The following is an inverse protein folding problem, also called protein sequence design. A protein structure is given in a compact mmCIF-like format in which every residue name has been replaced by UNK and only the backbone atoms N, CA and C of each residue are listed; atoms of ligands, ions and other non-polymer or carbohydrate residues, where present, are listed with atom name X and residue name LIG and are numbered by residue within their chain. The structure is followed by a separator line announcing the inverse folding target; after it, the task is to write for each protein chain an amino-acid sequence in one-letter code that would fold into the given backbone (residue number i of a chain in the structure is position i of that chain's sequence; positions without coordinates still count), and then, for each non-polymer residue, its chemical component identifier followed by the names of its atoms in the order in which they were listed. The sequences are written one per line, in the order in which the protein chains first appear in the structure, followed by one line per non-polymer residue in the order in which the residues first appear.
data_IF_133598849919
#
_entry.id   IF_133598849919
#
_cell.length_a   1.000
_cell.length_b   1.000
_cell.length_c   1.000
_cell.angle_alpha   90.00
_cell.angle_beta   90.00
_cell.angle_gamma   90.00
#
_symmetry.space_group_name_H-M   'P 1'
#
loop_
_entity.id
_entity.type
_entity.pdbx_description
1 polymer ?
#
# COMPACT_ATOMS: atom_id res chain seq x y z
N UNK A 1 64.99 6.54 36.75
CA UNK A 1 65.99 6.52 35.31
C UNK A 1 65.57 6.56 34.88
N UNK A 2 64.34 7.24 33.88
CA UNK A 2 64.82 8.54 32.63
C UNK A 2 64.83 7.85 31.57
N UNK A 3 64.55 8.63 30.56
CA UNK A 3 63.62 10.11 30.65
C UNK A 3 62.71 10.12 29.09
N UNK A 4 62.40 11.01 29.04
CA UNK A 4 61.41 11.75 28.44
C UNK A 4 61.83 12.30 26.83
N UNK A 5 61.70 11.87 25.84
CA UNK A 5 61.11 13.32 24.92
C UNK A 5 59.92 12.99 23.91
N UNK A 6 58.76 13.59 23.77
CA UNK A 6 58.15 15.26 23.64
C UNK A 6 58.28 15.81 21.97
N UNK A 7 57.51 16.57 21.33
CA UNK A 7 57.64 16.70 20.27
C UNK A 7 56.19 16.47 19.31
N UNK A 8 55.41 17.21 19.24
CA UNK A 8 54.71 18.36 18.91
C UNK A 8 54.73 18.10 17.62
N UNK A 9 53.71 19.13 16.64
CA UNK A 9 52.28 19.62 16.68
C UNK A 9 52.37 20.51 15.83
N UNK A 10 50.84 20.86 14.92
CA UNK A 10 50.54 21.82 13.92
C UNK A 10 49.70 20.89 12.89
N UNK A 11 48.87 20.95 12.34
CA UNK A 11 47.73 21.51 12.31
C UNK A 11 47.63 22.35 10.26
N UNK A 12 46.69 22.04 9.65
CA UNK A 12 46.31 22.71 8.52
C UNK A 12 45.90 21.48 7.56
N UNK A 13 45.35 21.53 6.80
CA UNK A 13 43.55 22.13 6.57
C UNK A 13 42.92 21.82 5.07
N UNK A 14 41.97 21.82 5.45
CA UNK A 14 40.89 21.81 3.89
C UNK A 14 40.39 20.35 3.47
N UNK A 15 38.90 20.35 2.86
CA UNK A 15 38.75 19.63 1.92
C UNK A 15 37.04 18.94 2.90
N UNK A 16 36.16 18.90 3.12
CA UNK A 16 35.39 19.18 2.29
C UNK A 16 34.27 18.25 1.41
N UNK A 17 34.15 16.87 1.91
CA UNK A 17 32.94 16.55 1.23
C UNK A 17 32.23 15.61 1.64
N UNK A 18 30.96 16.27 1.77
CA UNK A 18 29.79 15.40 2.67
C UNK A 18 29.62 14.14 1.75
N UNK A 19 29.43 13.24 2.62
CA UNK A 19 28.51 11.85 2.02
C UNK A 19 27.11 12.21 2.64
N UNK A 20 26.54 12.33 1.92
CA UNK A 20 24.96 12.51 2.43
C UNK A 20 24.66 11.03 2.79
N UNK A 21 23.98 10.58 4.12
CA UNK A 21 22.99 9.57 4.04
C UNK A 21 22.28 8.94 2.52
N UNK A 22 22.43 8.17 2.21
CA UNK A 22 21.85 7.77 1.15
C UNK A 22 20.23 6.55 1.99
N UNK A 23 19.02 7.62 2.22
CA UNK A 23 18.01 7.04 2.64
C UNK A 23 17.13 6.84 1.05
N UNK A 24 17.17 5.74 0.68
CA UNK A 24 17.10 5.69 -0.88
C UNK A 24 15.19 5.73 -0.19
N UNK A 25 14.83 7.14 -0.65
CA UNK A 25 13.41 7.10 -0.90
C UNK A 25 12.99 6.46 -2.16
N UNK A 26 11.85 5.64 -1.75
CA UNK A 26 10.85 4.60 -2.69
C UNK A 26 10.20 6.29 -3.47
N UNK A 27 10.47 6.49 -4.40
CA UNK A 27 9.83 7.64 -5.13
C UNK A 27 8.40 6.97 -5.68
N UNK A 28 7.41 7.44 -5.36
CA UNK A 28 6.10 7.49 -6.47
C UNK A 28 6.37 8.48 -7.73
N UNK A 29 6.52 7.62 -8.34
CA UNK A 29 6.69 8.80 -9.74
C UNK A 29 5.06 8.32 -10.10
N UNK A 30 4.57 9.80 -9.96
CA UNK A 30 3.05 10.29 -10.64
C UNK A 30 3.32 10.71 -11.85
N UNK A 31 2.87 9.80 -12.37
CA UNK A 31 2.29 10.09 -13.80
C UNK A 31 0.96 10.45 -14.01
N UNK A 32 1.14 12.02 -14.73
CA UNK A 32 -0.05 12.42 -14.62
C UNK A 32 -0.76 12.12 -15.72
N UNK A 33 -2.32 11.62 -15.33
CA UNK A 33 -3.25 11.07 -16.55
C UNK A 33 -4.79 11.49 -15.53
N UNK A 34 -5.69 12.02 -16.40
CA UNK A 34 -6.65 13.07 -15.38
C UNK A 34 -7.59 11.98 -15.04
N UNK A 35 -7.35 11.98 -13.83
CA UNK A 35 -8.67 12.29 -13.10
C UNK A 35 -8.80 12.97 -11.56
N UNK A 36 -9.58 13.79 -11.70
CA UNK A 36 -9.41 15.10 -11.08
C UNK A 36 -8.43 15.12 -9.79
N UNK A 37 -7.25 16.12 -9.64
CA UNK A 37 -6.66 16.49 -8.61
C UNK A 37 -7.38 16.69 -7.09
N UNK A 38 -6.81 15.87 -6.72
CA UNK A 38 -6.56 15.98 -5.14
C UNK A 38 -5.23 15.21 -4.70
N UNK A 39 -4.48 15.90 -3.99
CA UNK A 39 -3.38 15.67 -3.73
C UNK A 39 -3.24 15.31 -2.67
N UNK A 40 -4.70 14.83 -1.99
CA UNK A 40 -5.18 14.28 -0.84
C UNK A 40 -5.36 12.92 -0.65
N UNK A 41 -4.68 12.34 0.53
CA UNK A 41 -4.44 10.66 1.33
C UNK A 41 -4.73 9.90 0.58
N UNK A 42 -3.65 9.03 0.38
CA UNK A 42 -3.87 7.81 -0.26
C UNK A 42 -4.08 7.12 1.18
N UNK A 43 -5.09 6.04 0.83
CA UNK A 43 -4.89 4.84 1.48
C UNK A 43 -3.31 4.17 1.97
N UNK A 44 -2.78 3.85 1.33
CA UNK A 44 -1.02 3.14 1.61
C UNK A 44 -0.97 4.17 2.59
N UNK A 45 -0.61 5.68 2.10
CA UNK A 45 0.21 7.03 2.81
C UNK A 45 -0.38 6.93 4.19
N UNK A 46 -1.91 6.76 4.14
CA UNK A 46 -2.62 6.52 5.86
C UNK A 46 -2.16 5.69 6.80
N UNK A 47 -2.13 4.28 6.30
CA UNK A 47 -1.67 3.25 6.47
C UNK A 47 -0.07 3.77 7.18
N UNK A 48 0.83 3.62 6.60
CA UNK A 48 1.63 4.53 6.81
C UNK A 48 2.63 5.04 7.55
N UNK A 49 1.39 6.05 7.68
CA UNK A 49 1.18 7.19 8.85
C UNK A 49 1.18 7.12 9.89
N UNK A 50 -0.07 6.02 10.51
CA UNK A 50 -0.58 5.53 11.48
C UNK A 50 0.44 4.60 11.62
N UNK A 51 1.12 3.63 11.24
CA UNK A 51 1.98 3.07 11.83
C UNK A 51 3.48 3.26 11.90
N UNK A 52 3.83 5.00 11.48
CA UNK A 52 5.01 5.36 11.59
C UNK A 52 4.71 5.53 13.03
N UNK A 53 3.32 6.38 13.18
CA UNK A 53 2.82 7.42 14.56
C UNK A 53 3.22 6.29 15.33
N UNK A 54 2.26 5.47 15.64
CA UNK A 54 2.14 4.58 16.57
C UNK A 54 3.54 3.79 17.08
N UNK A 55 4.09 3.46 16.40
CA UNK A 55 6.40 3.64 16.38
C UNK A 55 6.28 4.13 16.91
N UNK A 56 5.97 5.22 17.52
CA UNK A 56 6.80 6.41 17.92
C UNK A 56 6.37 6.95 19.43
N UNK A 57 5.35 5.75 19.89
CA UNK A 57 4.60 5.89 21.30
C UNK A 57 4.31 7.21 21.50
N UNK A 58 3.72 7.53 20.89
CA UNK A 58 2.64 9.04 21.25
C UNK A 58 1.74 8.53 22.48
N UNK A 59 1.73 10.19 22.85
CA UNK A 59 1.10 10.16 24.15
C UNK A 59 -0.57 10.10 24.10
N UNK A 60 -1.29 9.45 25.16
CA UNK A 60 -2.74 9.45 25.64
C UNK A 60 -3.47 10.24 24.51
N UNK A 61 -3.36 11.12 25.04
CA UNK A 61 -3.89 12.69 24.27
C UNK A 61 -3.81 12.37 22.83
N UNK A 62 -2.73 12.49 21.95
CA UNK A 62 -2.56 12.41 20.96
C UNK A 62 -3.38 11.52 19.79
N UNK A 63 -3.10 9.85 20.77
CA UNK A 63 -3.94 9.06 20.27
C UNK A 63 -5.37 8.73 20.22
N UNK A 64 -5.92 9.79 21.63
CA UNK A 64 -7.65 10.31 21.16
C UNK A 64 -7.85 10.79 20.26
N UNK A 65 -6.97 12.17 20.07
CA UNK A 65 -7.38 12.73 19.10
C UNK A 65 -7.35 12.58 18.00
N UNK A 66 -5.99 11.43 17.61
CA UNK A 66 -6.58 10.93 16.62
C UNK A 66 -7.46 10.14 16.30
N UNK A 67 -8.21 9.23 17.13
CA UNK A 67 -9.02 8.54 16.94
C UNK A 67 -10.32 9.24 17.02
N UNK A 68 -10.47 10.34 17.40
CA UNK A 68 -11.52 11.06 17.00
C UNK A 68 -11.41 11.20 15.84
N UNK A 69 -10.23 12.11 15.44
CA UNK A 69 -10.48 12.93 13.51
C UNK A 69 -10.89 12.12 13.06
N UNK A 70 -10.32 10.12 12.99
CA UNK A 70 -10.42 9.13 12.48
C UNK A 70 -11.80 8.60 12.00
N UNK A 71 -12.81 9.27 13.10
CA UNK A 71 -13.86 8.10 13.38
C UNK A 71 -14.67 9.13 13.09
N UNK A 72 -14.76 10.65 12.95
CA UNK A 72 -15.39 11.39 12.73
C UNK A 72 -17.60 10.87 12.11
N UNK A 73 -16.75 10.49 11.12
CA UNK A 73 -18.43 9.38 10.52
C UNK A 73 -17.49 7.84 10.29
N UNK A 74 -18.91 7.32 10.00
CA UNK A 74 -18.85 5.90 9.23
C UNK A 74 -18.66 5.65 8.32
N UNK A 75 -18.26 7.09 7.24
CA UNK A 75 -17.99 6.83 5.37
C UNK A 75 -16.59 7.50 5.26
N UNK A 76 -16.20 8.42 6.27
CA UNK A 76 -15.51 9.18 5.80
C UNK A 76 -14.13 9.28 6.86
N UNK A 77 -12.93 9.48 6.05
CA UNK A 77 -11.72 9.28 6.99
C UNK A 77 -11.67 11.35 6.93
N UNK A 78 -10.87 11.17 8.53
CA UNK A 78 -10.85 12.75 8.88
C UNK A 78 -12.24 13.63 8.45
N UNK A 79 -13.39 13.37 8.00
CA UNK A 79 -14.92 13.54 8.12
C UNK A 79 -14.69 14.31 6.60
N UNK A 80 -13.75 13.99 5.45
CA UNK A 80 -13.47 15.06 4.35
C UNK A 80 -13.74 13.83 3.29
N UNK A 81 -12.69 12.55 3.62
CA UNK A 81 -12.71 11.84 1.95
C UNK A 81 -13.15 10.61 2.64
N UNK A 82 -14.40 10.64 1.17
CA UNK A 82 -14.80 9.18 1.44
C UNK A 82 -14.20 8.11 1.26
N UNK A 83 -14.51 7.13 2.22
CA UNK A 83 -13.92 6.00 1.88
C UNK A 83 -14.10 4.83 0.81
N UNK A 84 -15.00 5.16 0.19
CA UNK A 84 -15.52 4.31 -0.42
C UNK A 84 -14.55 5.03 -2.14
N UNK A 85 -14.22 6.24 -1.69
CA UNK A 85 -13.70 6.83 -3.46
C UNK A 85 -11.92 6.37 -2.73
N UNK A 86 -12.07 6.46 -1.74
CA UNK A 86 -10.16 6.16 -1.52
C UNK A 86 -9.70 4.88 -1.58
N UNK A 87 -10.68 4.00 -1.66
CA UNK A 87 -10.61 2.53 -2.10
C UNK A 87 -10.73 2.25 -3.11
N UNK A 88 -11.41 3.01 -4.19
CA UNK A 88 -11.65 3.18 -5.55
C UNK A 88 -10.04 3.37 -5.83
N UNK A 89 -9.70 4.45 -5.34
CA UNK A 89 -8.43 5.13 -5.64
C UNK A 89 -6.83 4.23 -5.16
N UNK A 90 -7.07 3.61 -4.04
CA UNK A 90 -6.08 2.54 -3.84
C UNK A 90 -6.00 1.32 -4.76
N UNK A 91 -7.22 0.81 -5.46
CA UNK A 91 -7.28 0.17 -6.25
C UNK A 91 -6.51 0.57 -7.96
N UNK A 92 -6.86 2.06 -8.09
CA UNK A 92 -6.45 2.34 -9.32
C UNK A 92 -5.19 2.50 -9.35
N UNK A 93 -4.31 2.63 -8.38
CA UNK A 93 -2.63 2.83 -7.91
C UNK A 93 -2.43 1.18 -8.18
N UNK A 94 -3.07 0.17 -7.70
CA UNK A 94 -2.59 -1.25 -7.06
C UNK A 94 -2.58 -1.37 -8.97
N UNK A 95 -2.84 -0.87 -10.00
CA UNK A 95 -3.28 -1.24 -11.41
C UNK A 95 -4.68 -1.96 -11.94
N UNK A 96 -5.66 -1.63 -11.09
CA UNK A 96 -7.12 -2.09 -11.27
C UNK A 96 -7.42 -1.35 -11.96
N UNK A 97 -8.07 -1.78 -13.43
CA UNK A 97 -8.98 -0.82 -14.50
C UNK A 97 -9.81 -0.16 -13.82
N UNK A 98 -10.60 0.86 -14.20
CA UNK A 98 -11.39 1.82 -13.54
C UNK A 98 -13.15 0.98 -14.07
N UNK A 99 -12.42 -0.05 -15.18
CA UNK A 99 -14.04 -0.41 -15.71
C UNK A 99 -14.63 -1.65 -14.75
N UNK A 100 -14.44 -2.02 -13.83
CA UNK A 100 -14.16 -3.23 -13.15
C UNK A 100 -14.81 -2.81 -11.86
N UNK A 101 -15.09 -1.35 -11.03
CA UNK A 101 -15.69 -0.77 -10.72
C UNK A 101 -17.37 0.00 -10.77
N UNK A 102 -17.10 -0.51 -12.18
CA UNK A 102 -18.58 -0.50 -12.93
C UNK A 102 -19.70 -2.25 -12.62
N UNK A 103 -18.79 -3.19 -12.39
CA UNK A 103 -19.67 -4.06 -11.99
C UNK A 103 -20.67 -3.79 -10.29
N UNK A 104 -21.90 -4.55 -10.29
CA UNK A 104 -22.35 -4.47 -9.37
C UNK A 104 -21.61 -5.10 -8.07
N UNK A 105 -21.36 -6.04 -8.27
CA UNK A 105 -20.37 -7.23 -7.00
C UNK A 105 -19.48 -6.00 -6.58
N UNK A 106 -18.29 -5.54 -7.62
CA UNK A 106 -16.97 -5.14 -6.94
C UNK A 106 -17.87 -3.64 -6.23
N UNK A 107 -19.19 -3.46 -6.89
CA UNK A 107 -19.50 -1.76 -5.70
C UNK A 107 -20.02 -2.50 -4.64
N UNK A 108 -20.53 -3.16 -4.39
CA UNK A 108 -21.36 -3.97 -2.74
C UNK A 108 -20.46 -4.33 -2.27
N UNK A 109 -19.03 -5.07 -2.48
CA UNK A 109 -17.91 -5.35 -1.81
C UNK A 109 -17.52 -4.35 -1.40
N UNK A 110 -17.02 -3.26 -2.44
CA UNK A 110 -15.98 -1.75 -1.86
C UNK A 110 -17.05 -1.36 -0.87
N UNK A 111 -18.10 -1.32 -0.90
CA UNK A 111 -18.82 -0.49 0.14
C UNK A 111 -18.64 -1.35 1.57
N UNK A 112 -18.95 -2.93 1.46
CA UNK A 112 -18.84 -4.56 2.54
C UNK A 112 -17.24 -3.99 3.64
N UNK A 113 -16.34 -3.18 2.43
CA UNK A 113 -14.45 -2.96 3.07
C UNK A 113 -14.47 -1.52 3.75
N UNK A 114 -15.70 -1.05 4.05
CA UNK A 114 -15.22 0.48 4.52
C UNK A 114 -15.04 0.62 5.83
N UNK A 115 -16.16 -0.64 6.60
CA UNK A 115 -16.21 -0.65 7.87
C UNK A 115 -14.74 -1.86 8.35
N UNK A 116 -14.62 -3.04 7.86
CA UNK A 116 -13.07 -3.38 8.22
C UNK A 116 -11.69 -2.17 8.24
N UNK A 117 -12.24 -1.34 7.23
CA UNK A 117 -10.64 -0.06 6.75
C UNK A 117 -10.88 0.43 8.55
N UNK A 118 -12.08 1.18 8.41
CA UNK A 118 -12.47 1.52 9.58
C UNK A 118 -11.66 1.08 10.88
N UNK A 119 -12.49 -0.03 10.95
CA UNK A 119 -11.59 -0.84 12.58
C UNK A 119 -10.47 -1.15 12.62
N UNK A 120 -9.73 -1.29 11.26
CA UNK A 120 -8.03 -1.37 11.19
C UNK A 120 -7.70 0.02 11.57
N UNK A 121 -8.02 1.10 11.21
CA UNK A 121 -7.43 2.24 11.41
C UNK A 121 -7.38 2.69 12.59
N UNK A 122 -8.68 2.63 13.32
CA UNK A 122 -8.89 2.65 15.07
C UNK A 122 -8.29 1.88 15.90
N UNK A 123 -7.62 0.56 15.15
CA UNK A 123 -6.75 -0.28 15.86
C UNK A 123 -5.74 0.28 16.09
N UNK A 124 -4.70 1.03 14.91
CA UNK A 124 -3.55 1.50 14.86
C UNK A 124 -3.46 2.68 15.62
N UNK A 125 -4.49 3.14 16.09
CA UNK A 125 -3.97 4.42 16.76
C UNK A 125 -4.48 3.74 18.52
N UNK A 126 -4.59 2.61 18.94
CA UNK A 126 -4.44 2.10 20.29
C UNK A 126 -2.85 1.88 20.77
N UNK A 127 -2.72 2.28 21.99
CA UNK A 127 -1.66 1.43 22.76
C UNK A 127 -1.26 0.13 22.35
N UNK A 128 0.11 0.22 22.45
CA UNK A 128 0.66 -1.70 21.72
C UNK A 128 0.27 -2.50 22.10
N UNK A 129 0.11 -2.44 23.48
CA UNK A 129 -0.43 -3.88 24.34
C UNK A 129 -2.10 -3.59 23.58
N UNK A 130 -2.33 -3.27 23.57
CA UNK A 130 -4.51 -2.85 22.74
C UNK A 130 -4.32 -3.60 21.86
N UNK A 131 -3.89 -2.63 20.87
CA UNK A 131 -3.48 -2.97 19.64
C UNK A 131 -3.12 -4.58 18.80
N UNK A 132 -1.89 -5.12 19.77
CA UNK A 132 -2.10 -6.52 19.51
C UNK A 132 -2.97 -7.36 19.75
N UNK A 133 -3.57 -7.00 20.96
CA UNK A 133 -5.17 -7.67 21.29
C UNK A 133 -6.27 -7.38 20.47
N UNK A 134 -6.48 -6.18 19.42
CA UNK A 134 -7.77 -5.89 18.96
C UNK A 134 -6.77 -5.97 17.59
N UNK A 135 -6.19 -6.61 16.64
CA UNK A 135 -5.54 -7.22 15.94
C UNK A 135 -6.13 -8.45 15.20
N UNK A 136 -6.28 -8.84 16.50
CA UNK A 136 -7.10 -10.60 16.05
C UNK A 136 -8.68 -10.31 15.30
N UNK A 137 -9.17 -9.41 15.88
CA UNK A 137 -10.50 -9.29 15.15
C UNK A 137 -10.89 -8.65 13.74
N UNK A 138 -9.63 -7.60 13.53
CA UNK A 138 -9.50 -6.82 12.28
C UNK A 138 -9.13 -8.22 10.98
N UNK A 139 -8.15 -9.17 11.61
CA UNK A 139 -8.01 -10.45 10.64
C UNK A 139 -9.50 -11.23 10.38
N UNK A 140 -10.54 -11.61 11.37
CA UNK A 140 -11.45 -11.89 11.06
C UNK A 140 -12.50 -11.20 10.49
N UNK A 141 -12.46 -9.87 10.13
CA UNK A 141 -12.93 -8.88 9.27
C UNK A 141 -12.51 -9.24 7.67
N UNK A 142 -11.18 -8.88 8.12
CA UNK A 142 -10.31 -9.11 6.24
C UNK A 142 -10.56 -10.17 5.78
N UNK A 143 -10.21 -11.60 6.82
CA UNK A 143 -10.54 -12.68 6.26
C UNK A 143 -12.00 -12.69 5.16
N UNK A 144 -13.05 -12.45 5.55
CA UNK A 144 -14.18 -12.32 4.81
C UNK A 144 -14.34 -11.56 3.74
N UNK A 145 -13.17 -10.27 3.67
CA UNK A 145 -13.32 -9.48 2.60
C UNK A 145 -12.35 -10.09 1.53
N UNK A 146 -11.32 -10.86 2.18
CA UNK A 146 -10.15 -12.09 1.30
C UNK A 146 -11.02 -13.09 0.31
N UNK A 147 -12.25 -14.01 1.10
CA UNK A 147 -12.73 -14.96 0.70
C UNK A 147 -14.03 -14.12 -0.52
N UNK A 148 -14.39 -13.09 0.14
CA UNK A 148 -15.16 -12.15 -1.41
C UNK A 148 -14.09 -11.93 -2.76
N UNK A 149 -13.19 -11.01 -2.50
CA UNK A 149 -12.28 -10.80 -2.96
C UNK A 149 -12.09 -12.27 -4.36
N UNK A 150 -11.59 -13.05 -4.08
CA UNK A 150 -11.30 -13.99 -4.35
C UNK A 150 -12.67 -14.77 -5.26
N UNK A 151 -13.81 -14.52 -4.90
CA UNK A 151 -14.94 -14.58 -5.54
C UNK A 151 -14.92 -13.63 -6.93
N UNK A 152 -14.77 -12.47 -6.82
CA UNK A 152 -15.34 -11.42 -7.50
C UNK A 152 -14.33 -11.88 -8.36
N UNK A 153 -12.93 -11.87 -8.53
CA UNK A 153 -11.65 -11.56 -9.13
C UNK A 153 -12.44 -13.28 -9.71
N UNK A 154 -12.59 -14.21 -9.87
CA UNK A 154 -13.15 -15.74 -10.43
C UNK A 154 -14.36 -15.48 -11.21
N UNK A 155 -14.95 -14.74 -10.92
CA UNK A 155 -16.17 -13.87 -11.72
C UNK A 155 -15.58 -13.34 -12.98
N UNK A 156 -15.07 -12.21 -12.38
CA UNK A 156 -14.25 -11.05 -13.57
C UNK A 156 -13.64 -12.10 -14.62
N UNK A 157 -12.81 -13.27 -14.06
CA UNK A 157 -12.23 -14.31 -15.32
C UNK A 157 -12.85 -15.02 -15.85
N UNK A 158 -13.97 -15.44 -15.00
CA UNK A 158 -15.20 -16.26 -15.79
C UNK A 158 -16.04 -15.45 -17.27
N UNK A 159 -16.04 -14.27 -16.74
CA UNK A 159 -17.20 -12.90 -17.66
C UNK A 159 -16.24 -12.75 -18.80
N UNK A 160 -14.68 -12.56 -18.44
CA UNK A 160 -13.57 -12.02 -19.40
C UNK A 160 -13.12 -13.44 -20.81
N UNK A 161 -13.86 -14.25 -20.72
CA UNK A 161 -13.20 -15.35 -21.77
C UNK A 161 -11.74 -15.81 -21.55
N UNK A 162 -10.92 -14.68 -20.42
CA UNK A 162 -9.68 -15.09 -20.41
C UNK A 162 -8.77 -16.40 -19.34
N UNK A 163 -7.70 -16.81 -19.50
CA UNK A 163 -7.45 -17.98 -18.72
C UNK A 163 -7.09 -17.38 -17.96
N UNK A 164 -7.36 -18.06 -16.78
CA UNK A 164 -6.66 -17.64 -15.43
C UNK A 164 -5.55 -17.12 -15.18
N UNK A 165 -4.72 -18.36 -15.71
CA UNK A 165 -3.25 -17.69 -16.12
C UNK A 165 -2.60 -16.36 -16.46
N UNK A 166 -3.72 -15.66 -17.54
CA UNK A 166 -3.42 -14.08 -17.88
C UNK A 166 -4.19 -13.27 -17.60
N UNK A 167 -5.12 -13.97 -16.06
CA UNK A 167 -5.38 -12.57 -15.35
C UNK A 167 -4.93 -12.79 -14.01
N UNK A 168 -4.32 -12.03 -13.21
CA UNK A 168 -3.88 -12.19 -12.16
C UNK A 168 -5.07 -11.89 -11.31
N UNK A 169 -5.29 -12.35 -10.08
CA UNK A 169 -5.97 -12.16 -8.98
C UNK A 169 -5.66 -10.75 -8.59
N UNK A 170 -6.57 -9.73 -8.98
CA UNK A 170 -6.69 -8.57 -8.69
C UNK A 170 -6.71 -7.84 -7.27
N UNK A 171 -7.92 -8.13 -7.41
CA UNK A 171 -8.70 -7.36 -5.84
C UNK A 171 -8.42 -8.31 -4.49
N UNK A 172 -7.71 -10.22 -4.63
CA UNK A 172 -8.09 -10.69 -4.03
C UNK A 172 -5.87 -10.65 -3.68
N UNK A 173 -5.11 -10.44 -4.49
CA UNK A 173 -3.81 -9.74 -4.57
C UNK A 173 -3.79 -8.72 -3.73
N UNK A 174 -4.73 -7.74 -3.77
CA UNK A 174 -4.72 -6.30 -2.76
C UNK A 174 -4.90 -6.68 -1.23
N UNK A 175 -5.84 -7.35 -1.46
CA UNK A 175 -6.79 -7.45 0.13
C UNK A 175 -5.71 -8.31 0.98
N UNK A 176 -4.76 -9.30 0.40
CA UNK A 176 -4.12 -10.13 1.05
C UNK A 176 -2.29 -9.26 1.28
N UNK A 177 -2.00 -8.24 0.42
CA UNK A 177 -1.11 -7.66 0.62
C UNK A 177 -1.29 -6.40 1.86
N UNK A 178 -2.24 -5.90 2.01
CA UNK A 178 -2.89 -5.31 3.12
C UNK A 178 -2.44 -6.25 4.85
N UNK A 179 -3.72 -7.16 4.61
CA UNK A 179 -3.35 -8.21 5.44
C UNK A 179 -2.00 -8.75 5.96
N UNK A 180 -1.26 -9.46 5.00
CA UNK A 180 0.25 -8.99 5.78
C UNK A 180 0.87 -8.62 6.21
N UNK A 181 0.89 -7.09 5.74
CA UNK A 181 1.26 -6.30 6.37
C UNK A 181 1.18 -5.84 7.75
N UNK A 182 -0.12 -6.10 7.82
CA UNK A 182 -1.09 -6.03 9.52
C UNK A 182 -0.42 -7.23 10.59
N UNK A 183 0.00 -8.68 9.80
CA UNK A 183 0.07 -9.79 10.57
C UNK A 183 1.57 -9.59 10.78
N UNK A 184 2.56 -8.87 9.84
CA UNK A 184 4.23 -8.74 10.23
C UNK A 184 3.88 -7.37 10.87
N UNK A 185 3.27 -6.78 11.00
CA UNK A 185 2.94 -5.83 12.67
C UNK A 185 2.48 -6.11 13.93
N UNK A 186 1.57 -7.48 14.09
CA UNK A 186 0.84 -8.26 15.16
C UNK A 186 2.33 -8.92 15.79
N UNK A 187 3.12 -9.62 14.70
CA UNK A 187 4.20 -10.50 14.96
C UNK A 187 5.59 -9.62 15.48
N UNK A 188 5.56 -8.24 14.93
CA UNK A 188 6.66 -7.37 15.33
C UNK A 188 6.42 -7.20 16.82
N UNK A 189 4.59 -6.89 17.18
CA UNK A 189 4.09 -6.01 18.50
C UNK A 189 4.22 -7.37 19.50
N UNK A 190 4.32 -8.57 19.01
CA UNK A 190 4.76 -9.93 19.95
C UNK A 190 6.00 -9.95 20.23
N UNK A 191 7.22 -9.49 19.65
CA UNK A 191 8.51 -9.15 20.35
C UNK A 191 8.84 -8.11 21.33
N UNK A 192 8.47 -6.83 20.53
CA UNK A 192 7.99 -5.82 21.38
C UNK A 192 7.35 -5.90 22.89
N UNK A 193 6.07 -6.69 22.88
CA UNK A 193 5.78 -7.14 24.15
C UNK A 193 6.25 -7.90 24.99
N UNK A 194 7.27 -8.77 24.52
CA UNK A 194 7.98 -9.89 25.10
C UNK A 194 7.26 -11.04 25.30
N UNK A 195 6.56 -11.09 24.54
CA UNK A 195 5.23 -12.19 24.56
C UNK A 195 5.33 -13.59 24.08
N UNK A 196 6.47 -13.92 23.00
CA UNK A 196 6.98 -15.24 22.89
C UNK A 196 7.96 -15.48 24.30
N UNK A 197 7.98 -16.91 24.41
CA UNK A 197 8.82 -17.23 25.30
C UNK A 197 10.19 -17.89 24.05
N UNK A 198 11.76 -18.42 24.56
CA UNK A 198 13.08 -18.00 23.62
C UNK A 198 12.13 -19.80 23.06
N UNK A 199 11.32 -20.63 23.48
CA UNK A 199 11.13 -21.70 22.45
C UNK A 199 10.22 -21.43 21.07
N UNK A 200 9.28 -20.49 21.10
CA UNK A 200 8.44 -19.83 20.48
C UNK A 200 9.13 -18.86 19.46
N UNK A 201 10.39 -18.32 19.87
CA UNK A 201 10.78 -17.52 18.67
C UNK A 201 11.42 -18.14 17.44
N UNK A 202 11.66 -19.02 17.54
CA UNK A 202 11.59 -19.97 16.07
C UNK A 202 10.78 -19.83 15.34
N UNK A 203 9.40 -20.36 16.03
CA UNK A 203 8.39 -20.55 15.22
C UNK A 203 7.94 -19.16 14.47
N UNK A 204 7.81 -17.75 15.52
CA UNK A 204 7.74 -16.80 15.23
C UNK A 204 7.93 -15.88 13.83
N UNK A 205 9.65 -16.21 13.93
CA UNK A 205 10.18 -15.81 12.74
C UNK A 205 9.92 -16.36 11.38
N UNK A 206 9.97 -17.74 11.49
CA UNK A 206 9.70 -18.71 10.49
C UNK A 206 8.49 -17.99 9.65
N UNK A 207 7.43 -18.00 10.70
CA UNK A 207 6.16 -17.25 9.97
C UNK A 207 6.09 -15.55 9.60
N UNK A 208 7.11 -14.74 10.18
CA UNK A 208 6.97 -13.98 9.67
C UNK A 208 8.46 -13.13 7.81
N UNK A 209 8.97 -14.60 8.23
CA UNK A 209 9.70 -14.71 6.72
C UNK A 209 8.69 -15.51 5.69
N UNK A 210 7.56 -16.45 5.98
CA UNK A 210 6.98 -17.02 5.49
C UNK A 210 5.53 -15.92 4.71
N UNK A 211 5.22 -14.84 5.96
CA UNK A 211 4.78 -13.84 5.58
C UNK A 211 5.47 -12.97 4.40
N UNK A 212 6.84 -12.77 4.52
CA UNK A 212 7.33 -11.26 4.24
C UNK A 212 7.70 -12.28 2.22
N UNK A 213 7.82 -13.50 2.01
CA UNK A 213 8.14 -14.13 1.17
C UNK A 213 7.16 -13.89 0.06
N UNK A 214 5.70 -14.03 0.58
CA UNK A 214 4.24 -14.27 0.22
C UNK A 214 4.01 -12.49 0.00
N UNK A 215 4.45 -11.99 0.37
CA UNK A 215 4.44 -10.31 0.10
C UNK A 215 4.91 -10.00 -1.38
N UNK A 216 6.47 -10.20 -0.82
CA UNK A 216 7.41 -10.45 -2.12
C UNK A 216 6.96 -10.75 -3.60
N UNK A 217 6.21 -12.16 -3.81
CA UNK A 217 5.54 -12.57 -4.54
C UNK A 217 4.27 -12.02 -4.97
N UNK A 218 3.37 -11.41 -4.16
CA UNK A 218 2.39 -10.51 -4.78
C UNK A 218 2.85 -9.08 -5.15
N UNK A 219 3.79 -8.71 -4.55
CA UNK A 219 4.35 -7.15 -4.86
C UNK A 219 4.81 -7.91 -6.63
N UNK A 220 5.48 -8.74 -7.08
CA UNK A 220 5.41 -9.23 -8.51
C UNK A 220 5.13 -9.28 -9.22
N UNK A 221 3.47 -9.56 -8.93
CA UNK A 221 2.75 -9.97 -9.18
C UNK A 221 2.19 -9.07 -9.90
N UNK A 222 1.67 -7.75 -8.80
CA UNK A 222 1.26 -6.35 -9.31
C UNK A 222 1.85 -5.45 -9.59
N UNK A 223 3.79 -5.58 -9.67
CA UNK A 223 4.56 -5.10 -10.94
C UNK A 223 4.49 -5.48 -12.01
N UNK A 224 4.32 -6.62 -12.57
CA UNK A 224 4.18 -7.73 -13.77
C UNK A 224 2.90 -6.59 -14.13
N UNK A 225 1.42 -6.75 -13.47
CA UNK A 225 0.32 -5.67 -13.54
C UNK A 225 0.33 -4.56 -14.43
N UNK A 226 1.12 -3.89 -13.23
CA UNK A 226 1.50 -2.51 -14.18
C UNK A 226 2.09 -2.68 -15.21
N UNK A 227 3.22 -2.38 -15.35
CA UNK A 227 3.97 -3.13 -16.78
C UNK A 227 3.33 -3.50 -17.50
N UNK A 228 2.24 -4.49 -17.73
CA UNK A 228 1.94 -4.86 -18.68
C UNK A 228 0.01 -3.77 -19.42
N UNK A 229 -0.21 -3.08 -18.26
CA UNK A 229 -1.22 -1.73 -18.56
C UNK A 229 -0.55 -0.79 -19.10
N UNK A 230 0.64 -0.45 -18.80
CA UNK A 230 1.73 0.75 -19.29
C UNK A 230 1.90 0.41 -20.79
N UNK A 231 2.14 -0.92 -20.98
CA UNK A 231 2.18 -1.67 -22.23
C UNK A 231 1.21 -1.24 -23.54
N UNK A 232 0.02 -1.91 -22.93
CA UNK A 232 -1.02 -1.62 -23.51
C UNK A 232 -1.77 -0.09 -23.63
N UNK A 233 -1.59 0.56 -22.84
CA UNK A 233 -1.95 1.84 -22.82
C UNK A 233 -0.90 2.81 -23.68
N UNK A 234 0.29 2.44 -23.91
CA UNK A 234 1.35 2.76 -24.82
C UNK A 234 1.09 2.05 -26.35
N UNK A 235 1.02 1.34 -26.62
CA UNK A 235 -0.01 0.51 -27.51
C UNK A 235 -1.03 1.59 -28.55
N UNK A 236 -2.37 1.61 -27.55
CA UNK A 236 -3.07 2.15 -27.51
C UNK A 236 -3.55 3.62 -28.42
N UNK A 237 -2.10 4.13 -27.79
CA UNK A 237 -1.61 5.74 -27.80
C UNK A 237 -1.44 6.18 -29.22
N UNK A 238 0.02 4.66 -29.70
CA UNK A 238 0.17 4.93 -30.86
C UNK A 238 -0.55 4.52 -32.22
N UNK A 239 -1.56 3.27 -31.62
CA UNK A 239 -2.74 3.17 -32.65
C UNK A 239 -3.54 4.46 -33.18
N UNK A 240 -3.80 5.37 -31.86
CA UNK A 240 -4.93 6.35 -31.86
C UNK A 240 -4.06 7.42 -33.03
N UNK A 241 -2.86 7.85 -32.78
CA UNK A 241 -1.89 8.60 -33.30
C UNK A 241 -1.94 7.92 -34.96
N UNK A 242 -1.95 6.81 -35.59
CA UNK A 242 -1.72 6.19 -36.50
C UNK A 242 -3.17 6.64 -37.32
N UNK A 243 -4.10 6.36 -36.33
CA UNK A 243 -5.91 6.92 -37.02
C UNK A 243 -5.91 8.33 -37.56
N UNK A 244 -5.35 9.23 -36.63
CA UNK A 244 -5.40 10.63 -36.81
C UNK A 244 -4.69 11.44 -38.06
N UNK A 245 -3.29 10.78 -38.44
CA UNK A 245 -2.35 10.82 -39.48
C UNK A 245 -3.10 10.47 -40.80
N UNK A 246 -3.77 9.45 -40.82
CA UNK A 246 -5.08 8.85 -41.59
C UNK A 246 -5.54 9.93 -42.24
N UNK A 247 -6.37 10.32 -41.55
CA UNK A 247 -7.55 11.58 -41.52
C UNK A 247 -7.23 12.54 -42.15
N UNK A 248 -6.09 13.48 -42.14
CA UNK A 248 -5.07 14.68 -42.68
C UNK A 248 -4.69 14.50 -43.85
N UNK A 249 -4.46 13.41 -44.64
CA UNK A 249 -4.29 13.09 -46.09
C UNK A 249 -5.11 12.72 -47.28
N UNK A 250 -6.37 12.53 -46.85
CA UNK A 250 -7.77 12.67 -47.46
C UNK A 250 -8.35 13.71 -47.93
N UNK A 251 -8.18 14.80 -47.19
CA UNK A 251 -8.20 15.81 -47.56
C UNK A 251 -7.35 17.23 -48.45
N UNK A 252 -6.36 16.74 -48.59
CA UNK A 252 -5.44 17.39 -49.21
C UNK A 252 -5.47 16.96 -50.87
N UNK A 253 -6.23 15.70 -51.00
CA UNK A 253 -6.51 15.49 -52.95
C UNK A 253 -7.85 15.61 -53.47
N UNK A 254 -8.50 16.47 -53.08
CA UNK A 254 -9.98 17.24 -53.42
C UNK A 254 -9.57 17.97 -53.61
N UNK A 255 -8.81 19.20 -54.54
CA UNK A 255 -8.56 20.78 -55.12
C UNK A 255 -8.36 20.59 -55.93
#
# INVERSE_FOLDING_TARGET
SGDHNSGGGGRGGGGADGDGNASESFGYGGGATGIGGDAGVHLSTTFAYLQMLSARKPSVVVRSLLALALNQDTSTLFGKYDLKTLIRHGHHTAGIPAAYFENSDVVAWTDMMVAPLQQTFKVLTFNRPRMWRRMKAVFTDWAVIQDDADWIDATIIAASSLAANQHPHRFGVWSVDIVIDLQCLWLRLGFELDLYRAHDMDAAYWMLEGLLLTREKSAKVALWARQKRDQDEAAAAVLAAKSVKGKGKGKARRG
#
